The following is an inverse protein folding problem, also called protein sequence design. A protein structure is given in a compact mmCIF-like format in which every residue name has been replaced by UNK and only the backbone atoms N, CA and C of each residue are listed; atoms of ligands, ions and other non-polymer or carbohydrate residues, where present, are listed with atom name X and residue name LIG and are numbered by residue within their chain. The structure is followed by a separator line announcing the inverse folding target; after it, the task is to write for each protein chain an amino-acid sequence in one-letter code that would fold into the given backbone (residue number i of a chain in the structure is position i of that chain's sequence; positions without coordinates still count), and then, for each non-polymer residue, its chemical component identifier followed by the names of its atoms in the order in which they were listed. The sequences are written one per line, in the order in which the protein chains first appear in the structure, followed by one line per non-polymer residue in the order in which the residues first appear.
data_IF_574880604144
#
_entry.id   IF_574880604144
#
_cell.length_a   1.000
_cell.length_b   1.000
_cell.length_c   1.000
_cell.angle_alpha   90.00
_cell.angle_beta   90.00
_cell.angle_gamma   90.00
#
_symmetry.space_group_name_H-M   'P 1'
#
loop_
_entity.id
_entity.type
_entity.pdbx_description
1 polymer ?
#
# COMPACT_ATOMS: atom_id res chain seq x y z
N UNK A 1 -3.53 -1.94 -18.38
CA UNK A 1 -4.04 -3.88 -18.08
C UNK A 1 -5.82 -3.02 -17.21
N UNK A 2 -7.07 -3.54 -17.85
CA UNK A 2 -8.08 -3.64 -17.23
C UNK A 2 -8.00 -3.81 -15.73
N UNK A 3 -8.72 -3.09 -14.47
CA UNK A 3 -8.42 -3.86 -12.83
C UNK A 3 -9.54 -4.87 -13.02
N UNK A 4 -10.59 -4.67 -14.01
CA UNK A 4 -12.22 -5.75 -14.19
C UNK A 4 -11.16 -7.23 -14.21
N UNK A 5 -9.70 -6.92 -15.13
CA UNK A 5 -9.07 -8.30 -15.44
C UNK A 5 -7.97 -9.27 -14.64
N UNK A 6 -7.67 -8.40 -13.44
CA UNK A 6 -6.88 -9.01 -12.80
C UNK A 6 -7.08 -9.63 -11.70
N UNK A 7 -7.06 -11.24 -11.56
CA UNK A 7 -7.33 -11.91 -10.65
C UNK A 7 -6.89 -11.45 -9.23
N UNK A 8 -8.34 -10.42 -8.14
CA UNK A 8 -8.08 -10.12 -7.18
C UNK A 8 -7.33 -11.06 -6.27
N UNK A 9 -7.51 -12.73 -5.82
CA UNK A 9 -7.32 -13.91 -5.49
C UNK A 9 -5.91 -13.81 -5.54
N UNK A 10 -4.79 -13.11 -6.49
CA UNK A 10 -3.59 -13.00 -6.55
C UNK A 10 -3.08 -11.82 -5.56
N UNK A 11 -3.57 -10.98 -5.06
CA UNK A 11 -3.15 -9.99 -4.17
C UNK A 11 -3.56 -10.84 -2.75
N UNK A 12 -1.86 -11.04 -2.04
CA UNK A 12 -1.84 -11.21 -1.04
C UNK A 12 -1.91 -10.47 0.83
N UNK A 13 -1.64 -9.24 0.21
CA UNK A 13 -0.94 -7.88 0.77
C UNK A 13 -2.10 -6.84 0.42
N UNK A 14 -2.66 -5.83 1.47
CA UNK A 14 -3.46 -4.57 1.52
C UNK A 14 -2.81 -3.69 2.07
N UNK A 15 -2.20 -2.50 1.88
CA UNK A 15 -1.73 -1.35 1.83
C UNK A 15 -2.22 -0.59 2.46
N UNK A 16 -3.14 -0.29 4.26
CA UNK A 16 -4.17 0.52 4.14
C UNK A 16 -3.73 1.79 4.42
N UNK A 17 -4.63 3.01 3.50
CA UNK A 17 -4.04 4.23 3.74
C UNK A 17 -4.77 4.78 4.77
N UNK A 18 -4.26 5.08 6.16
CA UNK A 18 -4.73 5.48 7.62
C UNK A 18 -4.77 6.70 7.56
N UNK A 19 -4.43 7.66 7.02
CA UNK A 19 -5.10 8.92 7.06
C UNK A 19 -6.53 9.21 6.35
N UNK A 20 -6.83 8.94 5.22
CA UNK A 20 -7.71 8.16 4.51
C UNK A 20 -9.29 8.06 5.06
N UNK A 21 -8.92 6.78 6.20
CA UNK A 21 -9.61 6.14 6.91
C UNK A 21 -9.38 5.83 8.22
N UNK A 22 -9.54 6.32 9.30
CA UNK A 22 -9.50 6.33 10.66
C UNK A 22 -9.77 5.11 11.47
N UNK A 23 -11.49 5.06 10.80
CA UNK A 23 -12.14 3.71 11.07
C UNK A 23 -12.17 2.35 10.78
N UNK A 24 -11.33 2.31 9.48
CA UNK A 24 -10.45 1.13 9.41
C UNK A 24 -9.39 0.65 10.04
N UNK A 25 -9.00 1.75 10.32
CA UNK A 25 -7.24 1.33 11.46
C UNK A 25 -7.99 0.78 12.48
N UNK A 26 -9.27 1.37 13.21
CA UNK A 26 -9.88 0.76 14.27
C UNK A 26 -9.97 -0.57 14.17
N UNK A 27 -10.53 -1.06 13.28
CA UNK A 27 -11.51 -2.47 12.57
C UNK A 27 -9.82 -3.03 12.44
N UNK A 28 -8.79 -2.91 11.76
CA UNK A 28 -7.46 -3.60 11.85
C UNK A 28 -6.66 -4.11 12.87
N UNK A 29 -6.89 -2.99 13.97
CA UNK A 29 -6.41 -3.25 15.65
C UNK A 29 -6.90 -4.40 16.09
N UNK A 30 -8.49 -4.58 15.67
CA UNK A 30 -9.33 -5.62 16.26
C UNK A 30 -8.49 -7.13 15.34
N UNK A 31 -7.85 -6.83 14.74
CA UNK A 31 -7.23 -7.93 13.75
C UNK A 31 -6.05 -8.65 14.58
N UNK A 32 -6.06 -9.61 15.26
CA UNK A 32 -5.14 -10.11 15.76
C UNK A 32 -3.69 -10.18 15.22
N UNK A 33 -2.85 -9.37 15.37
CA UNK A 33 -1.20 -9.45 15.19
C UNK A 33 -0.51 -9.51 13.76
N UNK A 34 -1.90 -9.77 12.93
CA UNK A 34 -1.33 -9.66 10.92
C UNK A 34 -1.30 -8.76 10.18
N UNK A 35 -0.98 -7.13 10.95
CA UNK A 35 -1.30 -6.00 10.01
C UNK A 35 0.67 -5.41 10.84
N UNK A 36 1.25 -4.49 10.10
CA UNK A 36 2.46 -4.09 9.91
C UNK A 36 2.42 -2.83 10.06
N UNK A 37 2.55 -1.79 10.73
CA UNK A 37 2.72 -0.35 10.73
C UNK A 37 3.98 0.25 9.86
N UNK A 38 3.66 0.82 8.66
CA UNK A 38 5.20 1.25 7.77
C UNK A 38 6.05 2.07 8.80
N UNK A 39 5.58 3.04 9.31
CA UNK A 39 6.27 3.77 9.44
C UNK A 39 7.27 3.29 10.53
N UNK A 40 7.26 2.06 11.22
CA UNK A 40 8.00 1.55 11.95
C UNK A 40 9.10 0.68 11.73
N UNK A 41 10.38 1.22 12.24
CA UNK A 41 11.38 0.63 12.26
C UNK A 41 12.03 2.17 10.64
N UNK A 42 11.37 3.03 11.20
CA UNK A 42 11.99 4.14 10.21
C UNK A 42 11.94 5.79 10.76
N UNK A 43 12.42 6.47 10.23
CA UNK A 43 12.56 7.85 10.72
C UNK A 43 11.21 8.14 11.44
N UNK A 44 9.97 8.25 10.74
CA UNK A 44 8.48 8.45 11.29
C UNK A 44 8.37 7.45 12.04
N UNK A 45 8.76 6.93 12.78
CA UNK A 45 8.28 5.74 13.79
C UNK A 45 7.81 6.71 14.73
N UNK A 46 7.60 8.10 15.29
CA UNK A 46 7.10 9.18 16.02
C UNK A 46 5.14 9.11 15.35
N UNK A 47 4.95 8.57 14.24
CA UNK A 47 3.78 8.87 13.49
C UNK A 47 2.91 7.96 12.97
N UNK A 48 4.14 6.74 13.93
CA UNK A 48 3.21 4.81 13.66
C UNK A 48 1.81 5.02 13.57
N UNK A 49 1.15 5.68 14.34
CA UNK A 49 -0.34 5.50 14.56
C UNK A 49 -1.06 6.12 13.36
N UNK A 50 -0.53 6.89 12.22
CA UNK A 50 -1.28 7.79 11.58
C UNK A 50 -0.38 7.34 9.98
N UNK A 51 0.10 6.71 10.28
CA UNK A 51 0.79 6.06 8.80
C UNK A 51 -0.16 4.54 8.19
N UNK A 52 0.43 4.08 6.92
CA UNK A 52 -0.38 3.29 6.67
C UNK A 52 0.42 2.08 7.04
N UNK A 53 -0.70 0.67 6.66
CA UNK A 53 -0.46 -0.67 7.70
C UNK A 53 -0.46 -1.36 6.39
N UNK A 54 0.18 -2.42 6.82
CA UNK A 54 -0.21 -3.31 5.33
C UNK A 54 -0.68 -4.83 6.27
N UNK A 55 -1.34 -5.35 5.51
CA UNK A 55 -2.57 -6.61 6.23
C UNK A 55 -2.63 -7.33 5.36
N UNK A 56 -2.32 -8.81 5.49
CA UNK A 56 -2.38 -10.06 5.34
C UNK A 56 -3.53 -10.68 4.83
N UNK A 57 -4.29 -10.34 3.63
CA UNK A 57 -5.44 -10.76 3.17
C UNK A 57 -5.60 -12.38 3.67
N UNK A 58 -4.47 -13.43 3.45
CA UNK A 58 -4.94 -14.72 3.56
C UNK A 58 -5.36 -15.52 4.69
N UNK A 59 -5.09 -14.17 5.76
CA UNK A 59 -4.95 -14.45 7.42
C UNK A 59 -6.50 -13.91 7.22
N UNK A 60 -6.92 -13.21 6.92
CA UNK A 60 -8.45 -11.97 7.26
C UNK A 60 -9.49 -12.41 5.89
N UNK A 61 -9.86 -13.31 5.79
CA UNK A 61 -10.29 -13.46 4.50
C UNK A 61 -11.81 -12.00 4.47
N UNK A 62 -12.82 -12.46 5.75
CA UNK A 62 -13.66 -11.29 5.55
C UNK A 62 -13.10 -9.66 5.05
N UNK A 63 -11.90 -9.52 6.11
CA UNK A 63 -11.17 -7.85 5.76
C UNK A 63 -10.93 -7.81 4.05
N UNK A 64 -10.25 -9.09 3.35
CA UNK A 64 -10.57 -8.80 1.60
C UNK A 64 -11.71 -8.58 1.51
N UNK A 65 -12.74 -9.04 1.81
CA UNK A 65 -14.16 -8.79 1.06
C UNK A 65 -14.46 -7.31 1.68
N UNK A 66 -14.07 -6.70 2.62
CA UNK A 66 -14.32 -5.54 2.89
C UNK A 66 -13.56 -4.49 1.98
N UNK A 67 -12.05 -4.93 1.65
CA UNK A 67 -11.00 -4.19 1.25
C UNK A 67 -11.39 -4.11 -0.32
N UNK A 68 -12.48 -4.94 -1.22
CA UNK A 68 -12.47 -5.34 -2.38
C UNK A 68 -13.75 -4.66 -2.65
N UNK A 69 -14.96 -4.36 -1.94
CA UNK A 69 -16.05 -4.18 -2.09
C UNK A 69 -16.44 -2.86 -1.73
N UNK A 70 -15.44 -2.05 -0.49
CA UNK A 70 -15.98 -1.25 0.02
C UNK A 70 -14.50 0.14 0.27
N UNK A 71 -13.65 0.13 -1.55
CA UNK A 71 -12.79 1.18 -1.57
C UNK A 71 -12.86 2.54 -0.95
N UNK A 72 -14.38 3.28 -0.37
CA UNK A 72 -13.75 4.58 -0.28
C UNK A 72 -13.66 4.52 1.26
N UNK A 73 -14.27 2.99 2.16
CA UNK A 73 -14.31 3.05 3.36
C UNK A 73 -13.10 2.23 3.70
N UNK A 74 -11.97 1.62 2.38
CA UNK A 74 -10.66 1.16 2.64
C UNK A 74 -9.99 1.55 1.86
N UNK A 75 -9.71 2.56 1.83
CA UNK A 75 -8.67 3.16 0.61
C UNK A 75 -7.18 2.74 0.69
N UNK A 76 -6.44 2.54 -0.50
CA UNK A 76 -5.10 1.49 -0.25
C UNK A 76 -4.81 1.16 -1.67
N UNK A 77 -3.89 0.11 -1.36
CA UNK A 77 -3.26 -0.48 -2.38
C UNK A 77 -3.29 -2.31 -2.25
N UNK A 78 -3.69 -2.92 -3.15
CA UNK A 78 -3.35 -4.33 -3.10
C UNK A 78 -2.21 -4.49 -3.50
N UNK A 79 -1.35 -5.68 -3.05
CA UNK A 79 0.47 -6.27 -3.35
C UNK A 79 0.05 -7.48 -3.55
N UNK A 80 0.30 -8.37 -4.77
CA UNK A 80 1.21 -9.52 -4.55
C UNK A 80 3.09 -9.28 -4.94
N UNK A 81 3.06 -10.66 -3.95
CA UNK A 81 4.57 -10.29 -4.07
C UNK A 81 5.12 -12.40 -3.66
N UNK A 82 6.08 -12.76 -4.14
CA UNK A 82 6.76 -13.71 -3.75
C UNK A 82 7.53 -13.55 -2.71
N UNK A 83 8.19 -12.20 -2.69
CA UNK A 83 9.51 -12.40 -1.51
C UNK A 83 8.47 -12.88 -0.08
N UNK A 84 9.80 -12.35 0.80
CA UNK A 84 9.58 -12.82 2.34
C UNK A 84 8.75 -11.08 3.02
N UNK A 85 8.23 -11.43 4.01
CA UNK A 85 7.69 -10.37 4.44
C UNK A 85 8.71 -9.24 4.75
N UNK A 86 9.91 -9.44 5.65
CA UNK A 86 10.97 -8.31 6.18
C UNK A 86 11.71 -7.83 4.21
N UNK A 87 11.86 -8.83 3.43
CA UNK A 87 11.97 -8.26 1.92
C UNK A 87 10.94 -6.68 1.24
N UNK A 88 10.01 -7.61 1.54
CA UNK A 88 8.54 -7.04 1.36
C UNK A 88 8.39 -5.12 1.88
N UNK A 89 8.18 -5.61 3.08
CA UNK A 89 8.46 -4.45 4.20
C UNK A 89 9.68 -3.50 4.20
N UNK A 90 10.68 -3.82 3.87
CA UNK A 90 12.17 -3.52 3.41
C UNK A 90 11.67 -2.61 2.57
N UNK A 91 11.63 -2.80 1.81
CA UNK A 91 11.17 -2.29 0.37
C UNK A 91 10.30 -1.22 0.46
N UNK A 92 8.89 -1.17 0.60
CA UNK A 92 7.60 -0.54 1.06
C UNK A 92 8.13 0.58 1.66
N UNK A 93 9.02 0.45 2.99
CA UNK A 93 9.60 1.39 3.60
C UNK A 93 10.64 2.34 3.04
N UNK A 94 11.47 1.56 1.93
CA UNK A 94 12.14 2.43 1.31
C UNK A 94 11.68 3.35 0.35
N UNK A 95 10.32 3.58 -0.58
CA UNK A 95 9.69 3.56 -1.49
C UNK A 95 8.69 5.25 -0.42
N UNK A 96 8.99 5.00 0.82
CA UNK A 96 8.45 6.81 1.67
C UNK A 96 9.04 7.33 1.42
N UNK A 97 10.13 7.34 1.08
CA UNK A 97 11.30 8.89 0.81
C UNK A 97 11.70 8.80 -0.54
N UNK A 98 11.30 9.83 -0.59
CA UNK A 98 12.19 10.45 -2.40
C UNK A 98 12.99 11.63 -2.19
N UNK A 99 14.42 11.63 -2.42
CA UNK A 99 15.18 12.76 -2.54
C UNK A 99 14.97 13.75 -3.61
N UNK A 100 14.55 15.29 -3.26
CA UNK A 100 14.47 16.29 -3.92
C UNK A 100 16.03 17.19 -3.47
N UNK A 101 16.68 17.55 -5.10
CA UNK A 101 17.98 18.03 -4.53
C UNK A 101 18.95 17.28 -3.71
N UNK A 102 19.85 18.07 -3.22
CA UNK A 102 20.82 17.98 -2.30
C UNK A 102 20.83 17.53 -1.15
N UNK A 103 19.96 18.12 -0.44
CA UNK A 103 19.43 18.07 0.63
C UNK A 103 18.40 17.62 1.26
N UNK A 104 16.97 17.44 0.68
CA UNK A 104 15.58 17.29 1.14
C UNK A 104 15.17 15.83 0.76
N UNK A 105 14.89 15.60 1.96
CA UNK A 105 13.80 14.38 1.94
C UNK A 105 12.63 14.33 1.77
N UNK A 106 11.51 13.84 1.34
CA UNK A 106 10.25 14.43 0.49
C UNK A 106 9.67 12.82 0.97
N UNK A 107 8.64 12.77 1.86
CA UNK A 107 7.64 11.83 2.02
C UNK A 107 6.65 11.76 0.65
N UNK A 108 6.58 10.12 0.33
CA UNK A 108 6.02 9.92 -1.16
C UNK A 108 5.14 9.22 -0.61
N UNK A 109 3.86 9.74 -0.47
CA UNK A 109 2.35 9.00 0.02
C UNK A 109 2.04 8.14 -1.20
N UNK A 110 2.69 7.45 -1.99
CA UNK A 110 2.52 6.55 -2.43
C UNK A 110 1.04 5.35 -2.05
N UNK A 111 0.93 5.35 -1.13
CA UNK A 111 0.06 4.47 -0.23
C UNK A 111 -1.53 5.11 -0.80
N UNK A 112 -1.52 6.35 -1.01
CA UNK A 112 -2.98 7.00 -1.16
C UNK A 112 -3.31 6.43 -2.42
N UNK A 113 -4.59 6.06 -2.95
CA UNK A 113 -4.56 6.01 -4.87
C UNK A 113 -4.93 7.02 -5.48
N UNK A 114 -5.49 8.43 -4.60
CA UNK A 114 -5.07 9.71 -5.83
C UNK A 114 -3.23 9.87 -5.94
N UNK A 115 -2.01 9.57 -4.93
CA UNK A 115 -1.36 9.87 -5.19
C UNK A 115 -0.72 8.80 -6.26
N UNK A 116 -0.70 7.67 -5.76
CA UNK A 116 -0.40 6.50 -6.69
C UNK A 116 -0.94 6.79 -8.33
N UNK A 117 -2.48 6.94 -8.37
CA UNK A 117 -2.50 7.03 -10.37
C UNK A 117 -1.75 8.07 -10.68
N UNK A 118 -1.46 9.33 -9.70
CA UNK A 118 -0.34 10.15 -10.08
C UNK A 118 0.81 10.15 -10.66
N UNK A 119 1.67 9.33 -9.50
CA UNK A 119 2.86 8.75 -9.48
C UNK A 119 3.62 7.99 -10.48
N UNK A 120 2.24 6.47 -9.97
CA UNK A 120 2.73 5.49 -10.95
C UNK A 120 3.07 5.61 -12.66
N UNK A 121 1.41 6.91 -12.72
CA UNK A 121 0.90 7.15 -14.34
C UNK A 121 2.20 7.54 -15.11
N UNK A 122 2.85 8.63 -14.65
CA UNK A 122 3.98 9.72 -14.55
C UNK A 122 5.33 8.87 -14.92
N UNK A 123 5.39 7.69 -14.70
CA UNK A 123 6.50 6.43 -14.38
C UNK A 123 6.60 5.76 -15.90
N UNK A 124 7.64 6.08 -16.45
CA UNK A 124 8.34 4.92 -17.96
C UNK A 124 8.12 3.63 -17.15
N UNK A 125 8.49 2.38 -18.27
CA UNK A 125 8.42 1.19 -17.61
C UNK A 125 9.62 0.65 -16.61
N UNK A 126 10.82 1.46 -16.80
CA UNK A 126 12.02 1.54 -16.38
C UNK A 126 12.19 1.83 -15.31
N UNK A 127 11.52 2.76 -14.70
CA UNK A 127 11.29 3.71 -13.61
C UNK A 127 10.26 2.80 -12.61
N UNK A 128 9.21 2.31 -13.50
CA UNK A 128 7.93 1.40 -12.88
C UNK A 128 8.82 0.44 -12.06
N UNK A 129 9.46 -0.60 -12.85
CA UNK A 129 10.11 -1.59 -12.48
C UNK A 129 10.98 -1.00 -11.24
N UNK A 130 11.98 -0.58 -11.17
CA UNK A 130 12.56 -0.07 -10.32
C UNK A 130 11.76 0.09 -8.99
N UNK A 131 10.54 1.60 -8.64
CA UNK A 131 9.84 1.14 -8.11
C UNK A 131 8.94 0.14 -7.50
N UNK A 132 8.85 -0.57 -8.24
CA UNK A 132 8.22 -1.64 -7.51
C UNK A 132 8.58 -2.86 -6.94
N UNK A 133 10.63 -3.58 -7.78
CA UNK A 133 11.25 -4.04 -6.84
C UNK A 133 10.40 -5.40 -6.93
N UNK A 134 10.73 -5.65 -5.42
CA UNK A 134 9.98 -7.28 -5.37
C UNK A 134 8.41 -7.20 -5.32
N UNK A 135 7.62 -6.11 -5.86
CA UNK A 135 6.14 -6.30 -5.94
C UNK A 135 6.06 -6.80 -7.46
N UNK A 136 5.53 -7.76 -6.88
CA UNK A 136 4.99 -8.40 -8.65
C UNK A 136 3.66 -8.20 -9.51
N UNK A 137 2.63 -7.07 -8.45
CA UNK A 137 1.17 -6.98 -8.65
C UNK A 137 0.93 -5.94 -8.03
N UNK A 138 0.34 -4.86 -8.59
CA UNK A 138 0.23 -3.71 -7.76
C UNK A 138 -1.45 -3.37 -8.42
N UNK A 139 -2.07 -3.01 -7.99
CA UNK A 139 -3.59 -2.69 -8.03
C UNK A 139 -4.37 -1.80 -6.92
N UNK A 140 -5.13 -0.92 -7.53
CA UNK A 140 -5.94 0.17 -6.57
C UNK A 140 -7.10 0.21 -7.19
N UNK A 141 -8.11 1.25 -6.56
CA UNK A 141 -9.14 1.48 -6.90
C UNK A 141 -9.20 3.21 -6.92
N UNK A 142 -9.02 4.10 -8.59
CA UNK A 142 -8.78 5.03 -8.87
C UNK A 142 -10.57 5.33 -9.01
N UNK A 143 -10.72 6.59 -9.26
CA UNK A 143 -11.96 7.12 -9.62
C UNK A 143 -12.38 7.22 -11.00
N UNK A 144 -11.10 7.06 -11.90
CA UNK A 144 -11.24 7.11 -13.39
C UNK A 144 -11.06 5.28 -13.88
N UNK A 145 -11.49 4.65 -12.69
CA UNK A 145 -11.47 3.01 -12.48
C UNK A 145 -12.92 2.43 -12.33
N UNK A 146 -13.65 3.30 -12.81
CA UNK A 146 -15.48 3.15 -12.51
C UNK A 146 -15.77 2.31 -13.57
#
# INVERSE_FOLDING_TARGET
MNPAQIPQQAAQWFLLDVPGSPQARQQAHLLDGHWHALFEATDLRALAQQGPVLIDLERHPALAVLCRSQPLAWPGLFLGSNASLPTLLGHLRRMLTVTIGLHFKGLLSYYNPQTASYFFDACDATELSRWLGPVELLFWHGGTWA
#
